data_IF_988765704764
#
_entry.id   IF_988765704764
#
_cell.length_a   1.000
_cell.length_b   1.000
_cell.length_c   1.000
_cell.angle_alpha   90.00
_cell.angle_beta   90.00
_cell.angle_gamma   90.00
#
_symmetry.space_group_name_H-M   'P 1'
#
loop_
_entity.id
_entity.type
_entity.pdbx_description
1 polymer ?
#
# COMPACT_ATOMS: atom_id res chain seq x y z
N UNK A 1 -36.52 35.06 -2.68
CA UNK A 1 -34.96 34.08 -2.79
C UNK A 1 -35.29 32.59 -2.81
N UNK A 2 -37.05 31.73 -2.44
CA UNK A 2 -37.77 30.45 -2.56
C UNK A 2 -36.96 29.62 -4.20
N UNK A 3 -37.51 30.70 -4.82
CA UNK A 3 -37.54 30.36 -6.63
C UNK A 3 -36.12 30.06 -7.07
N UNK A 4 -34.90 30.25 -6.67
CA UNK A 4 -33.66 30.05 -6.82
C UNK A 4 -32.80 28.94 -6.18
N UNK A 5 -33.51 28.49 -5.07
CA UNK A 5 -33.17 27.63 -4.19
C UNK A 5 -33.91 26.12 -5.41
N UNK A 6 -35.51 26.15 -5.70
CA UNK A 6 -35.84 25.30 -6.55
C UNK A 6 -35.44 24.69 -8.00
N UNK A 7 -34.54 25.70 -8.25
CA UNK A 7 -33.93 25.42 -9.58
C UNK A 7 -32.06 24.86 -9.77
N UNK A 8 -32.37 25.17 -8.45
CA UNK A 8 -30.90 24.27 -8.01
C UNK A 8 -30.92 22.68 -7.84
N UNK A 9 -31.79 22.29 -7.05
CA UNK A 9 -32.59 21.02 -7.01
C UNK A 9 -32.32 20.24 -8.13
N UNK A 10 -32.81 20.08 -8.78
CA UNK A 10 -32.94 19.36 -10.13
C UNK A 10 -31.14 18.95 -10.33
N UNK A 11 -30.42 20.10 -10.47
CA UNK A 11 -29.05 20.32 -10.98
C UNK A 11 -28.11 19.25 -9.56
N UNK A 12 -28.43 19.69 -8.70
CA UNK A 12 -27.77 18.61 -7.41
C UNK A 12 -28.12 17.76 -7.74
N UNK A 13 -29.47 17.64 -7.74
CA UNK A 13 -29.99 15.14 -7.91
C UNK A 13 -29.30 14.79 -9.39
N UNK A 14 -29.10 15.98 -10.45
CA UNK A 14 -28.64 15.59 -11.60
C UNK A 14 -27.18 15.06 -11.48
N UNK A 15 -26.52 15.81 -10.54
CA UNK A 15 -25.08 15.87 -10.85
C UNK A 15 -24.81 14.83 -9.64
N UNK A 16 -25.61 14.34 -8.37
CA UNK A 16 -25.20 13.51 -7.46
C UNK A 16 -26.11 12.02 -7.97
N UNK A 17 -27.08 11.63 -9.18
CA UNK A 17 -26.97 10.32 -10.03
C UNK A 17 -26.54 10.16 -10.86
N UNK A 18 -25.51 11.20 -11.98
CA UNK A 18 -24.69 10.95 -12.55
C UNK A 18 -22.84 10.53 -11.76
N UNK A 19 -22.64 11.29 -10.88
CA UNK A 19 -21.60 10.67 -9.99
C UNK A 19 -21.94 9.60 -9.20
N UNK A 20 -22.68 9.05 -8.52
CA UNK A 20 -23.25 7.71 -8.38
C UNK A 20 -22.87 6.69 -9.39
N UNK A 21 -24.04 6.73 -10.76
CA UNK A 21 -24.09 5.94 -12.21
C UNK A 21 -22.35 5.75 -12.29
N UNK A 22 -21.65 7.01 -12.37
CA UNK A 22 -20.11 6.72 -12.64
C UNK A 22 -19.47 5.47 -11.76
N UNK A 23 -20.04 5.81 -10.48
CA UNK A 23 -19.24 5.02 -9.93
C UNK A 23 -19.45 3.30 -10.09
N UNK A 24 -20.45 3.21 -10.68
CA UNK A 24 -21.12 2.13 -10.94
C UNK A 24 -21.05 1.24 -12.43
N UNK A 25 -19.92 2.06 -13.26
CA UNK A 25 -19.99 2.07 -14.77
C UNK A 25 -18.37 1.86 -15.19
N UNK A 26 -18.71 0.38 -16.09
CA UNK A 26 -17.29 0.08 -16.76
C UNK A 26 -16.98 1.29 -17.16
N UNK A 27 -17.54 2.49 -18.17
CA UNK A 27 -16.52 3.20 -18.76
C UNK A 27 -15.81 4.20 -17.90
N UNK A 28 -15.77 3.98 -16.63
CA UNK A 28 -14.57 4.69 -15.60
C UNK A 28 -13.19 3.86 -15.63
N UNK A 29 -13.48 2.54 -16.50
CA UNK A 29 -11.97 1.85 -16.05
C UNK A 29 -11.06 2.34 -17.30
N UNK A 30 -11.41 3.26 -18.40
CA UNK A 30 -10.43 3.16 -19.50
C UNK A 30 -9.58 5.11 -18.94
N UNK A 31 -10.31 5.52 -18.24
CA UNK A 31 -10.06 6.52 -16.96
C UNK A 31 -9.12 6.56 -16.15
N UNK A 32 -9.53 5.73 -15.43
CA UNK A 32 -8.30 4.74 -14.29
C UNK A 32 -7.10 4.41 -14.93
N UNK A 33 -7.12 3.72 -16.18
CA UNK A 33 -5.91 2.94 -16.78
C UNK A 33 -5.29 4.29 -17.48
N UNK A 34 -5.80 5.09 -18.27
CA UNK A 34 -4.97 6.26 -18.40
C UNK A 34 -4.67 6.58 -17.15
N UNK A 35 -5.08 7.62 -16.62
CA UNK A 35 -4.13 7.33 -15.11
C UNK A 35 -3.01 6.73 -14.46
N UNK A 36 -2.94 5.42 -14.21
CA UNK A 36 -2.20 4.65 -14.07
C UNK A 36 -0.95 5.13 -14.90
N UNK A 37 -1.22 4.79 -16.12
CA UNK A 37 -0.38 4.77 -17.27
C UNK A 37 0.84 6.24 -16.76
N UNK A 38 0.05 7.21 -16.52
CA UNK A 38 0.29 8.87 -16.36
C UNK A 38 1.30 8.93 -15.63
N UNK A 39 0.85 8.25 -14.40
CA UNK A 39 1.44 8.30 -12.96
C UNK A 39 2.65 7.32 -13.33
N UNK A 40 2.96 6.20 -13.88
CA UNK A 40 4.34 5.61 -14.36
C UNK A 40 5.06 6.34 -15.02
N UNK A 41 4.83 7.24 -15.79
CA UNK A 41 5.22 7.86 -16.82
C UNK A 41 6.01 9.18 -16.06
N UNK A 42 5.17 10.01 -14.93
CA UNK A 42 5.76 10.81 -14.71
C UNK A 42 6.61 10.39 -13.06
N UNK A 43 6.51 8.95 -12.57
CA UNK A 43 7.50 8.34 -11.70
C UNK A 43 8.83 7.91 -12.46
N UNK A 44 8.74 7.67 -13.74
CA UNK A 44 9.87 7.21 -14.60
C UNK A 44 10.48 8.47 -14.99
N UNK A 45 9.74 9.63 -15.41
CA UNK A 45 10.32 11.29 -15.80
C UNK A 45 11.11 11.16 -14.31
N UNK A 46 10.74 11.35 -13.88
CA UNK A 46 11.69 11.61 -12.35
C UNK A 46 12.42 11.33 -12.26
N UNK A 47 12.57 9.76 -12.12
CA UNK A 47 13.79 8.89 -12.00
C UNK A 47 14.85 8.86 -12.47
N UNK A 48 14.41 8.78 -14.39
CA UNK A 48 15.43 9.22 -15.24
C UNK A 48 15.93 10.65 -15.54
N UNK A 49 15.13 11.21 -15.01
CA UNK A 49 15.93 12.86 -14.33
C UNK A 49 16.90 13.23 -13.24
N UNK A 50 16.67 11.70 -12.54
CA UNK A 50 18.29 12.30 -10.77
C UNK A 50 18.94 10.58 -11.85
N UNK A 51 18.61 9.33 -11.96
CA UNK A 51 19.45 8.54 -12.18
C UNK A 51 20.17 8.89 -13.84
N UNK A 52 21.40 9.37 -13.30
CA UNK A 52 22.39 9.44 -14.98
C UNK A 52 23.74 8.42 -14.72
N UNK A 53 24.62 8.14 -16.14
CA UNK A 53 25.78 7.01 -15.59
C UNK A 53 26.77 7.81 -14.26
N UNK A 54 27.00 9.14 -14.05
CA UNK A 54 27.77 9.84 -13.41
C UNK A 54 27.41 9.16 -12.17
N UNK A 55 25.88 9.48 -11.87
CA UNK A 55 25.00 9.58 -10.48
C UNK A 55 25.37 8.09 -9.70
N UNK A 56 25.00 7.18 -11.04
CA UNK A 56 25.49 5.91 -10.49
C UNK A 56 26.51 5.05 -10.51
N UNK A 57 27.45 5.27 -10.85
CA UNK A 57 29.12 5.39 -10.84
C UNK A 57 29.62 6.13 -9.25
N UNK A 58 28.84 7.22 -8.67
CA UNK A 58 29.08 7.43 -7.61
C UNK A 58 29.00 6.90 -6.32
N UNK A 59 27.42 6.49 -6.52
CA UNK A 59 26.61 5.59 -5.52
C UNK A 59 27.33 3.97 -5.58
N UNK A 60 27.44 3.61 -6.74
CA UNK A 60 28.13 2.63 -6.57
C UNK A 60 29.65 2.30 -6.11
N UNK A 61 30.30 3.32 -6.27
CA UNK A 61 31.47 3.23 -5.93
C UNK A 61 31.16 3.43 -4.07
N UNK A 62 30.63 4.23 -3.75
CA UNK A 62 30.74 4.50 -2.42
C UNK A 62 29.80 3.09 -1.49
N UNK A 63 28.98 2.43 -1.99
CA UNK A 63 28.31 0.98 -1.79
C UNK A 63 29.12 -0.05 -1.72
N UNK A 64 30.22 -0.46 -2.70
CA UNK A 64 31.26 -1.04 -2.96
C UNK A 64 32.38 -0.87 -1.43
N UNK A 65 32.44 0.49 -2.01
CA UNK A 65 33.43 0.80 -0.14
C UNK A 65 32.89 -0.01 0.90
N UNK A 66 31.48 0.79 1.19
CA UNK A 66 30.99 0.28 2.37
C UNK A 66 30.43 -1.23 2.39
N UNK A 67 30.92 -2.32 1.49
CA UNK A 67 30.39 -3.15 1.73
C UNK A 67 29.23 -3.53 1.89
N UNK A 68 28.02 -2.50 1.52
CA UNK A 68 26.57 -2.54 1.43
C UNK A 68 25.87 -3.37 -0.26
N UNK A 69 25.82 -4.36 0.52
CA UNK A 69 25.22 -5.59 -0.63
C UNK A 69 23.86 -4.71 -0.80
N UNK A 70 22.90 -4.47 -0.23
CA UNK A 70 21.86 -4.23 -0.24
C UNK A 70 21.26 -3.19 -1.30
N UNK A 71 22.59 -1.92 -0.93
CA UNK A 71 22.55 -0.65 -1.81
C UNK A 71 22.89 -1.50 -3.22
N UNK A 72 24.00 -2.21 -3.48
CA UNK A 72 24.49 -2.93 -4.50
C UNK A 72 23.60 -3.35 -5.07
N UNK A 73 22.30 -4.15 -4.92
CA UNK A 73 21.12 -4.66 -5.31
C UNK A 73 20.41 -3.61 -6.07
N UNK A 74 19.81 -3.02 -4.85
CA UNK A 74 19.22 -1.45 -5.76
C UNK A 74 19.47 -1.06 -6.38
N UNK A 75 20.93 -0.01 -6.33
CA UNK A 75 21.48 0.44 -7.59
C UNK A 75 21.13 -0.64 -8.91
N UNK A 76 21.36 -1.94 -8.95
CA UNK A 76 21.26 -2.78 -9.95
C UNK A 76 20.08 -2.81 -10.33
N UNK A 77 18.87 -2.96 -9.44
CA UNK A 77 17.42 -2.92 -10.14
C UNK A 77 17.66 -1.92 -10.86
N UNK A 78 17.71 -0.54 -10.21
CA UNK A 78 17.26 1.13 -10.43
C UNK A 78 17.91 1.22 -11.98
N UNK A 79 19.15 0.66 -11.73
CA UNK A 79 20.42 0.92 -12.82
C UNK A 79 19.56 0.09 -14.27
N UNK A 80 18.98 -1.25 -14.15
CA UNK A 80 18.09 -2.06 -15.12
C UNK A 80 16.74 -1.16 -15.75
N UNK A 81 16.18 -0.75 -14.69
CA UNK A 81 14.38 0.00 -15.31
C UNK A 81 15.23 0.92 -15.74
N UNK A 82 16.62 1.88 -15.67
CA UNK A 82 16.24 3.17 -16.54
C UNK A 82 17.69 2.84 -17.42
N UNK A 83 17.69 1.29 -18.28
CA UNK A 83 18.48 0.79 -18.98
C UNK A 83 19.78 1.58 -19.38
N UNK A 84 20.19 2.13 -18.27
CA UNK A 84 22.17 1.74 -17.56
C UNK A 84 22.87 0.72 -17.75
N UNK A 85 24.12 0.35 -18.07
CA UNK A 85 24.95 -0.46 -17.73
C UNK A 85 25.62 -0.23 -16.29
N UNK A 86 25.76 -1.45 -15.59
CA UNK A 86 26.18 -1.73 -14.30
C UNK A 86 27.61 -1.10 -14.10
N UNK A 87 28.06 -0.08 -13.66
CA UNK A 87 29.45 0.26 -13.31
C UNK A 87 30.07 -1.10 -12.45
N UNK A 88 31.27 -0.87 -12.50
CA UNK A 88 32.07 -2.30 -11.54
C UNK A 88 31.52 -3.55 -11.61
N UNK A 89 31.25 -4.37 -12.29
CA UNK A 89 30.42 -5.52 -12.43
C UNK A 89 31.24 -6.60 -12.21
N UNK A 90 32.17 -6.72 -12.38
CA UNK A 90 33.10 -7.53 -11.80
C UNK A 90 33.36 -7.15 -10.48
N UNK A 91 33.33 -6.01 -9.88
CA UNK A 91 33.52 -5.69 -8.11
C UNK A 91 31.79 -6.12 -7.25
N UNK A 92 31.02 -5.86 -8.03
CA UNK A 92 29.97 -6.63 -7.72
C UNK A 92 29.64 -7.91 -7.94
N UNK A 93 29.96 -8.56 -8.48
CA UNK A 93 30.10 -9.90 -8.64
C UNK A 93 30.68 -10.40 -7.84
N UNK A 94 32.13 -10.39 -6.82
CA UNK A 94 32.88 -10.39 -6.27
C UNK A 94 32.45 -10.38 -4.90
N UNK A 95 31.68 -9.18 -4.22
CA UNK A 95 30.77 -8.83 -3.60
C UNK A 95 29.90 -9.67 -2.98
N UNK A 96 28.87 -10.36 -4.26
CA UNK A 96 28.31 -11.17 -4.01
C UNK A 96 28.62 -12.90 -4.28
N UNK A 97 29.72 -12.98 -4.28
CA UNK A 97 29.98 -14.45 -4.54
C UNK A 97 30.92 -14.53 -3.17
N UNK A 98 31.75 -13.71 -2.55
CA UNK A 98 31.95 -13.80 -0.92
C UNK A 98 30.84 -13.94 -0.08
N UNK A 99 30.01 -13.36 -0.25
CA UNK A 99 28.61 -13.50 0.30
C UNK A 99 27.49 -15.04 0.20
N UNK A 100 27.87 -15.85 -0.60
CA UNK A 100 27.18 -17.06 -1.20
C UNK A 100 27.31 -18.56 -0.73
N UNK A 101 28.28 -18.22 0.40
CA UNK A 101 28.46 -19.94 0.74
C UNK A 101 27.56 -21.40 1.11
N UNK A 102 27.34 -21.81 0.36
CA UNK A 102 26.44 -22.58 0.62
C UNK A 102 26.51 -23.32 1.76
N UNK A 103 27.29 -23.44 3.00
CA UNK A 103 27.12 -23.91 4.87
C UNK A 103 26.88 -23.06 5.49
N UNK A 104 27.45 -21.91 5.28
CA UNK A 104 26.97 -20.32 6.24
C UNK A 104 25.84 -20.09 5.99
N UNK A 105 24.85 -20.12 3.91
CA UNK A 105 24.18 -19.46 3.92
C UNK A 105 22.90 -20.54 4.81
N UNK A 106 23.10 -21.66 5.31
CA UNK A 106 22.02 -22.77 5.68
C UNK A 106 21.94 -21.78 7.40
N UNK A 107 23.69 -21.66 7.77
CA UNK A 107 23.11 -21.73 8.82
C UNK A 107 22.58 -20.11 9.19
N UNK A 108 22.82 -19.32 8.35
CA UNK A 108 22.58 -18.52 8.45
C UNK A 108 20.88 -17.71 8.26
N UNK A 109 20.42 -19.01 7.60
CA UNK A 109 18.53 -18.46 6.89
C UNK A 109 18.30 -19.42 8.50
N UNK A 110 19.11 -19.98 9.09
CA UNK A 110 17.98 -20.84 10.74
C UNK A 110 18.26 -19.30 11.39
N UNK A 111 19.47 -18.76 11.71
CA UNK A 111 19.44 -17.49 12.55
C UNK A 111 18.64 -16.57 11.76
N UNK A 112 18.28 -16.11 10.84
CA UNK A 112 17.49 -15.44 10.36
C UNK A 112 15.41 -15.73 10.24
N UNK A 113 15.55 -17.25 10.40
CA UNK A 113 14.01 -17.66 11.07
C UNK A 113 14.10 -17.42 11.58
N UNK A 114 15.22 -17.87 12.72
CA UNK A 114 15.03 -17.58 14.25
C UNK A 114 14.17 -16.29 15.16
N UNK A 115 15.14 -15.71 14.29
CA UNK A 115 14.97 -14.17 15.07
C UNK A 115 15.03 -13.10 13.46
N UNK A 116 14.00 -12.61 12.62
CA UNK A 116 14.23 -12.13 11.32
C UNK A 116 14.76 -11.05 12.16
N UNK A 117 15.12 -10.34 12.90
CA UNK A 117 15.94 -8.86 13.10
C UNK A 117 17.92 -9.56 12.94
N UNK A 118 17.84 -10.57 13.27
CA UNK A 118 19.15 -11.17 13.29
C UNK A 118 19.64 -11.25 11.44
N UNK A 119 18.86 -11.07 10.49
CA UNK A 119 19.33 -11.24 9.45
C UNK A 119 20.34 -10.40 9.04
N UNK A 120 21.47 -11.10 8.52
CA UNK A 120 22.63 -10.29 7.64
C UNK A 120 22.88 -9.21 7.04
N UNK A 121 21.70 -9.47 6.02
CA UNK A 121 21.41 -8.77 4.77
C UNK A 121 19.68 -8.53 3.92
N UNK A 122 19.30 -7.76 3.86
CA UNK A 122 17.71 -7.69 3.36
C UNK A 122 17.88 -8.89 2.26
N UNK A 123 18.58 -9.02 1.82
CA UNK A 123 18.49 -10.33 0.62
C UNK A 123 18.47 -12.21 1.43
N UNK A 124 18.87 -12.24 2.41
CA UNK A 124 18.85 -13.02 3.36
C UNK A 124 17.28 -13.22 3.93
N UNK A 125 16.80 -11.81 4.38
CA UNK A 125 15.54 -11.81 5.06
C UNK A 125 14.47 -12.34 4.25
N UNK A 126 14.80 -11.72 3.03
CA UNK A 126 13.89 -12.06 1.61
C UNK A 126 13.62 -14.02 1.30
N UNK A 127 14.71 -14.10 1.38
CA UNK A 127 15.11 -15.90 0.88
C UNK A 127 14.86 -16.60 1.82
N UNK A 128 15.08 -16.27 3.28
CA UNK A 128 14.86 -17.07 4.05
C UNK A 128 13.62 -16.42 5.23
N UNK A 129 13.94 -15.32 5.64
CA UNK A 129 13.58 -14.85 7.17
C UNK A 129 11.45 -14.67 6.66
N UNK A 130 11.56 -14.09 5.26
CA UNK A 130 10.23 -13.56 5.04
C UNK A 130 9.34 -14.92 4.76
N UNK A 131 9.91 -16.32 3.68
CA UNK A 131 8.62 -17.28 3.68
C UNK A 131 8.12 -17.92 4.74
N UNK A 132 9.30 -18.18 5.58
CA UNK A 132 9.12 -18.40 7.00
C UNK A 132 8.38 -17.65 8.26
N UNK A 133 8.01 -16.52 8.11
CA UNK A 133 7.52 -15.44 9.06
C UNK A 133 5.91 -15.73 8.03
N UNK A 134 5.63 -15.96 6.87
CA UNK A 134 4.29 -16.48 6.50
C UNK A 134 3.59 -17.96 6.75
N UNK A 135 4.52 -18.59 7.39
CA UNK A 135 4.01 -19.66 7.50
C UNK A 135 3.15 -19.81 8.95
N UNK A 136 2.49 -20.62 9.48
CA UNK A 136 1.97 -20.78 11.18
C UNK A 136 3.05 -20.76 11.95
N UNK A 137 4.39 -21.32 11.02
CA UNK A 137 5.57 -21.93 12.12
C UNK A 137 5.92 -20.48 12.46
N UNK A 138 6.16 -19.26 11.44
CA UNK A 138 6.37 -17.72 12.09
C UNK A 138 6.02 -17.29 13.16
N UNK A 139 4.27 -16.97 12.95
CA UNK A 139 3.18 -16.91 14.36
C UNK A 139 3.36 -17.50 15.57
N UNK A 140 3.50 -18.83 15.53
CA UNK A 140 4.09 -19.71 16.75
C UNK A 140 5.64 -18.97 17.67
N UNK A 141 6.21 -19.17 16.36
CA UNK A 141 7.99 -18.28 16.49
C UNK A 141 7.82 -16.92 17.09
N UNK A 142 6.64 -16.15 17.05
CA UNK A 142 6.85 -14.77 17.65
C UNK A 142 5.90 -14.66 18.62
N UNK A 143 4.84 -15.86 18.91
CA UNK A 143 4.95 -16.05 20.60
C UNK A 143 5.78 -17.10 21.40
N UNK A 144 5.82 -17.89 20.53
CA UNK A 144 7.14 -18.10 21.52
C UNK A 144 8.57 -17.57 22.03
N UNK A 145 8.47 -16.06 21.45
CA UNK A 145 9.36 -15.04 22.07
C UNK A 145 8.90 -14.51 23.06
N UNK A 146 7.54 -14.17 22.77
CA UNK A 146 7.22 -13.65 23.59
C UNK A 146 6.52 -14.40 25.33
N UNK A 147 6.59 -15.54 25.27
CA UNK A 147 6.76 -16.38 26.35
C UNK A 147 7.77 -16.85 27.08
N UNK A 148 8.94 -16.72 26.22
CA UNK A 148 10.80 -16.02 26.86
C UNK A 148 10.74 -15.10 27.27
N UNK A 149 10.49 -13.94 26.40
CA UNK A 149 10.37 -12.76 27.30
C UNK A 149 9.93 -12.84 28.52
N UNK A 150 8.71 -12.60 28.55
CA UNK A 150 7.88 -13.36 29.86
C UNK A 150 8.50 -14.35 31.12
N UNK A 151 9.16 -15.27 30.69
CA UNK A 151 10.13 -16.06 31.62
C UNK A 151 10.80 -15.05 32.02
N UNK A 152 11.90 -14.30 31.57
CA UNK A 152 13.07 -13.61 31.15
C UNK A 152 12.85 -12.28 32.19
N UNK A 153 11.32 -11.64 32.35
CA UNK A 153 10.87 -10.68 33.09
C UNK A 153 11.03 -9.66 32.08
N UNK A 154 11.62 -9.69 30.90
CA UNK A 154 11.41 -8.17 29.85
C UNK A 154 10.09 -8.07 29.74
N UNK A 155 10.32 -6.82 28.83
CA UNK A 155 8.97 -6.14 28.35
C UNK A 155 8.40 -7.15 27.61
N UNK A 156 7.18 -7.64 27.63
CA UNK A 156 6.34 -8.35 26.30
C UNK A 156 5.85 -7.21 25.17
N UNK A 157 6.50 -7.39 24.11
CA UNK A 157 5.74 -6.77 23.17
C UNK A 157 4.35 -7.33 22.98
N UNK A 158 3.37 -6.23 23.33
CA UNK A 158 2.01 -6.73 22.86
C UNK A 158 1.65 -6.60 21.96
N UNK A 159 1.80 -6.04 20.66
CA UNK A 159 1.46 -5.35 19.32
C UNK A 159 2.15 -6.52 18.56
N UNK A 160 2.93 -7.27 19.22
CA UNK A 160 3.60 -8.60 18.28
C UNK A 160 3.30 -9.10 18.36
N UNK A 161 2.59 -9.79 20.03
CA UNK A 161 1.77 -10.45 20.56
C UNK A 161 0.49 -10.68 19.65
N UNK A 162 -0.42 -9.79 20.09
CA UNK A 162 -1.84 -9.54 19.18
C UNK A 162 -1.62 -9.71 17.68
N UNK A 163 -0.86 -9.26 17.19
CA UNK A 163 -0.62 -9.18 15.77
C UNK A 163 -0.34 -10.96 14.95
N UNK A 164 0.78 -11.54 16.09
CA UNK A 164 0.52 -13.03 15.88
C UNK A 164 -0.89 -13.95 16.35
N UNK A 165 -1.36 -13.83 17.22
CA UNK A 165 -3.07 -13.85 17.12
C UNK A 165 -3.41 -13.65 16.15
N UNK A 166 -3.48 -12.71 15.85
CA UNK A 166 -4.60 -11.92 14.45
C UNK A 166 -4.07 -12.84 13.49
N UNK A 167 -2.30 -13.08 13.25
CA UNK A 167 -2.30 -14.08 12.00
C UNK A 167 -2.04 -15.34 12.07
N UNK A 168 -2.89 -15.68 13.14
CA UNK A 168 -2.79 -17.73 13.45
C UNK A 168 -4.27 -17.32 13.66
N UNK A 169 -5.00 -16.66 13.95
CA UNK A 169 -6.64 -16.64 13.82
C UNK A 169 -6.95 -16.20 12.55
N UNK A 170 -6.49 -15.48 11.38
CA UNK A 170 -6.46 -15.59 10.06
C UNK A 170 -6.31 -16.76 9.54
N UNK A 171 -4.97 -17.20 9.37
CA UNK A 171 -4.78 -18.86 9.16
C UNK A 171 -5.64 -19.44 9.42
N UNK A 172 -6.54 -19.82 10.68
CA UNK A 172 -7.61 -20.61 10.72
C UNK A 172 -8.46 -20.35 9.93
N UNK A 173 -9.03 -18.81 10.00
CA UNK A 173 -9.91 -18.69 9.04
C UNK A 173 -10.11 -19.12 7.44
N UNK A 174 -7.77 -18.97 6.81
CA UNK A 174 -8.16 -19.37 6.04
C UNK A 174 -8.83 -21.07 5.16
N UNK A 175 -8.94 -21.60 6.32
CA UNK A 175 -9.12 -23.13 6.41
C UNK A 175 -10.74 -23.27 5.83
N UNK A 176 -11.58 -22.36 6.61
CA UNK A 176 -12.98 -21.83 6.44
C UNK A 176 -13.63 -21.11 5.65
N UNK A 177 -12.85 -20.12 5.30
CA UNK A 177 -13.35 -18.39 4.48
C UNK A 177 -12.92 -18.75 2.95
N UNK A 178 -11.81 -19.47 2.73
CA UNK A 178 -11.46 -20.06 0.90
C UNK A 178 -10.63 -18.62 0.18
N UNK A 179 -10.09 -17.90 1.60
CA UNK A 179 -9.30 -16.70 0.54
C UNK A 179 -8.82 -15.93 1.09
N UNK A 180 -10.04 -14.79 1.58
CA UNK A 180 -9.74 -13.98 2.26
C UNK A 180 -9.15 -13.34 3.10
N UNK A 181 -8.24 -14.45 3.75
CA UNK A 181 -7.18 -14.11 4.35
C UNK A 181 -6.01 -14.33 4.09
N UNK A 182 -5.84 -14.23 3.31
CA UNK A 182 -4.37 -14.75 3.00
C UNK A 182 -4.18 -12.83 2.84
N UNK A 183 -4.87 -12.06 2.18
CA UNK A 183 -4.16 -10.66 2.00
C UNK A 183 -4.32 -10.02 3.69
N UNK A 184 -5.48 -10.28 4.54
CA UNK A 184 -4.93 -10.08 6.28
C UNK A 184 -3.38 -10.54 6.57
N UNK A 185 -3.66 -12.06 6.21
CA UNK A 185 -1.73 -12.43 6.28
C UNK A 185 -0.86 -11.41 6.22
N UNK A 186 -0.95 -11.24 5.33
CA UNK A 186 0.46 -10.57 4.09
C UNK A 186 0.39 -8.92 5.10
N UNK A 187 -0.49 -8.27 5.23
CA UNK A 187 -0.55 -6.80 5.89
C UNK A 187 -0.01 -7.12 7.76
N UNK A 188 -0.97 -8.19 7.93
CA UNK A 188 -0.41 -8.67 9.64
C UNK A 188 1.48 -8.64 9.17
N UNK A 189 1.39 -9.36 8.61
CA UNK A 189 3.01 -9.97 8.58
C UNK A 189 4.07 -8.92 8.32
N UNK A 190 3.51 -7.90 7.26
CA UNK A 190 4.42 -6.67 7.20
C UNK A 190 4.68 -5.95 8.44
N UNK A 191 3.60 -5.44 9.18
CA UNK A 191 2.98 -4.68 10.28
C UNK A 191 4.33 -5.25 11.34
N UNK A 192 3.43 -7.20 11.61
CA UNK A 192 4.66 -7.70 12.76
C UNK A 192 6.50 -7.43 12.11
N UNK A 193 6.68 -8.15 11.21
CA UNK A 193 8.19 -7.54 10.67
C UNK A 193 8.66 -6.72 11.05
N UNK A 194 8.08 -5.52 10.28
CA UNK A 194 8.39 -4.30 10.60
C UNK A 194 8.59 -3.17 11.58
N UNK A 195 7.83 -4.10 12.61
CA UNK A 195 7.76 -3.42 14.35
C UNK A 195 8.93 -4.11 14.66
N UNK A 196 9.18 -5.53 14.70
CA UNK A 196 10.60 -6.21 14.84
C UNK A 196 11.35 -5.31 14.46
N UNK A 197 12.14 -5.04 13.10
CA UNK A 197 12.98 -4.39 12.10
C UNK A 197 13.21 -2.93 12.77
N UNK A 198 12.16 -2.14 13.16
CA UNK A 198 11.88 -1.10 13.34
C UNK A 198 11.84 -0.16 11.95
N UNK A 199 11.62 -0.51 10.87
CA UNK A 199 10.65 0.39 10.14
C UNK A 199 9.71 0.89 10.09
N UNK A 200 8.83 0.50 11.03
CA UNK A 200 7.23 1.18 11.49
C UNK A 200 8.00 2.89 12.62
N UNK A 201 7.53 3.61 11.47
CA UNK A 201 7.35 5.34 12.11
C UNK A 201 7.25 5.41 13.51
N UNK A 202 7.26 6.43 14.71
CA UNK A 202 6.76 6.76 15.50
C UNK A 202 5.58 7.04 15.45
N UNK A 203 5.10 7.34 14.74
CA UNK A 203 3.36 8.37 14.07
C UNK A 203 3.13 7.26 13.74
N UNK A 204 3.11 6.12 12.62
CA UNK A 204 2.45 5.65 12.58
C UNK A 204 2.03 4.24 13.28
N UNK A 205 2.66 3.98 14.40
CA UNK A 205 3.32 3.00 15.68
C UNK A 205 2.02 4.11 16.62
N UNK A 206 1.86 5.21 16.66
CA UNK A 206 0.91 5.99 17.80
C UNK A 206 -0.30 6.02 16.77
N UNK A 207 -0.27 5.55 15.81
CA UNK A 207 -1.79 5.51 14.74
C UNK A 207 -2.37 3.99 14.91
N UNK A 208 -1.69 2.94 14.54
CA UNK A 208 -1.83 1.51 15.20
C UNK A 208 -2.51 0.94 16.29
N UNK A 209 -1.76 2.01 17.27
CA UNK A 209 -2.21 1.35 19.04
C UNK A 209 -3.18 2.30 19.17
N UNK A 210 -3.50 3.42 18.56
CA UNK A 210 -5.04 4.10 18.97
C UNK A 210 -6.08 3.50 18.49
N UNK A 211 -5.90 2.47 16.69
CA UNK A 211 -6.74 2.30 16.18
C UNK A 211 -7.05 0.59 17.25
N UNK A 212 -6.16 -0.04 17.03
CA UNK A 212 -6.27 -1.22 18.12
C UNK A 212 -6.94 -1.49 19.27
N UNK A 213 -7.21 -0.21 19.85
CA UNK A 213 -8.00 0.24 21.22
C UNK A 213 -9.29 -0.08 20.41
N UNK A 214 -10.05 -0.84 19.97
CA UNK A 214 -11.36 -1.06 19.74
C UNK A 214 -12.36 -1.18 20.57
N UNK A 215 -12.55 -0.87 21.69
CA UNK A 215 -12.96 -0.60 22.92
C UNK A 215 -13.67 -1.97 22.85
N UNK A 216 -13.26 -3.36 22.46
CA UNK A 216 -13.67 -4.37 22.82
C UNK A 216 -14.49 -4.79 24.06
N UNK A 217 -15.91 -5.27 24.05
CA UNK A 217 -16.58 -5.76 25.41
C UNK A 217 -16.55 -7.06 25.09
N UNK A 218 -15.50 -8.08 25.88
CA UNK A 218 -15.44 -9.51 26.13
C UNK A 218 -16.86 -10.14 26.61
N UNK A 219 -16.97 -9.60 27.56
CA UNK A 219 -18.13 -9.85 27.84
C UNK A 219 -19.58 -10.12 26.92
N UNK A 220 -19.87 -9.41 25.68
CA UNK A 220 -20.39 -9.43 24.38
C UNK A 220 -19.43 -10.61 23.50
N UNK A 221 -18.91 -10.91 23.36
CA UNK A 221 -18.09 -12.04 22.29
C UNK A 221 -18.87 -13.07 22.34
N UNK A 222 -19.08 -14.31 23.65
CA UNK A 222 -20.06 -14.84 23.78
C UNK A 222 -21.68 -15.12 23.18
N UNK A 223 -22.23 -13.83 23.51
CA UNK A 223 -23.47 -13.35 22.46
C UNK A 223 -23.24 -13.57 21.27
N UNK A 224 -22.06 -13.21 20.47
CA UNK A 224 -22.12 -12.65 18.99
C UNK A 224 -21.71 -13.47 18.55
N UNK A 225 -20.86 -14.80 19.08
CA UNK A 225 -20.88 -16.24 18.58
C UNK A 225 -21.55 -16.92 18.63
N UNK A 226 -23.06 -16.47 19.49
CA UNK A 226 -24.23 -17.13 19.78
C UNK A 226 -25.37 -16.53 18.23
N UNK A 227 -25.12 -15.50 17.75
CA UNK A 227 -25.80 -14.87 16.72
C UNK A 227 -26.48 -13.84 17.45
N UNK A 228 -26.51 -13.53 18.77
CA UNK A 228 -27.56 -13.14 19.72
C UNK A 228 -27.06 -11.15 20.08
N UNK A 229 -26.04 -11.10 19.77
CA UNK A 229 -25.23 -10.12 19.47
C UNK A 229 -24.40 -9.17 18.13
N UNK A 230 -24.95 -7.94 17.82
CA UNK A 230 -24.25 -7.09 16.66
C UNK A 230 -23.05 -7.02 16.84
N UNK A 231 -21.59 -6.72 15.77
CA UNK A 231 -20.56 -6.60 15.51
C UNK A 231 -20.40 -5.60 16.55
N UNK A 232 -21.32 -4.38 15.88
CA UNK A 232 -21.21 -2.88 16.64
C UNK A 232 -21.52 -2.92 17.79
N UNK A 233 -22.11 -3.90 19.12
CA UNK A 233 -22.41 -4.13 20.03
C UNK A 233 -20.90 -4.16 20.44
N UNK A 234 -19.86 -5.44 20.17
CA UNK A 234 -18.87 -6.20 20.54
C UNK A 234 -17.46 -5.02 20.71
N UNK A 235 -17.63 -4.33 19.53
CA UNK A 235 -16.04 -3.18 19.24
C UNK A 235 -16.94 -2.35 18.13
N UNK A 236 -15.86 -1.36 18.25
CA UNK A 236 -15.82 -0.16 17.51
C UNK A 236 -15.31 -0.29 15.97
N UNK A 237 -16.95 -0.49 15.27
CA UNK A 237 -16.43 -0.99 14.08
C UNK A 237 -16.09 0.24 13.25
N UNK A 238 -16.48 0.97 13.77
CA UNK A 238 -15.05 2.94 12.80
C UNK A 238 -13.73 2.31 12.93
N UNK A 239 -13.42 2.26 14.02
CA UNK A 239 -12.28 1.47 14.26
C UNK A 239 -11.54 0.49 13.59
N UNK A 240 -12.09 -0.80 13.60
CA UNK A 240 -11.65 -1.83 12.71
C UNK A 240 -12.13 -1.67 11.31
N UNK A 241 -12.71 -1.09 10.67
CA UNK A 241 -12.87 -0.77 9.84
C UNK A 241 -11.76 -0.20 9.27
N UNK A 242 -11.05 0.84 9.81
CA UNK A 242 -9.66 1.99 9.49
C UNK A 242 -8.42 0.61 9.37
N UNK A 243 -8.51 0.06 10.48
CA UNK A 243 -7.23 -0.83 10.45
C UNK A 243 -7.43 -1.98 8.84
N UNK A 244 -8.17 -2.48 9.07
CA UNK A 244 -8.59 -3.24 8.15
C UNK A 244 -8.33 -2.80 6.44
N UNK A 245 -8.32 -1.73 6.89
CA UNK A 245 -8.04 -0.32 5.28
C UNK A 245 -7.08 -0.52 5.11
N UNK A 246 -6.37 0.08 6.21
CA UNK A 246 -4.71 0.23 6.82
C UNK A 246 -4.05 -1.22 6.54
N UNK A 247 -4.58 -2.40 6.43
CA UNK A 247 -3.68 -4.02 6.71
C UNK A 247 -4.20 -3.95 5.17
N UNK A 248 -5.32 -4.05 4.39
CA UNK A 248 -5.45 -4.02 3.18
C UNK A 248 -4.61 -3.42 2.03
N UNK A 249 -4.59 -2.19 2.28
CA UNK A 249 -3.65 -1.31 1.59
C UNK A 249 -2.33 -1.96 1.68
N UNK A 250 -1.49 -2.48 2.94
CA UNK A 250 -0.32 -2.96 3.20
C UNK A 250 -0.25 -4.39 2.47
N UNK A 251 -0.80 -4.75 2.61
CA UNK A 251 -1.44 -6.26 1.97
C UNK A 251 -1.34 -6.09 0.33
N UNK A 252 -1.81 -4.71 -0.03
CA UNK A 252 -1.94 -4.93 -1.53
C UNK A 252 -0.10 -4.51 -2.14
N UNK A 253 0.43 -3.42 -1.09
CA UNK A 253 2.06 -3.17 -1.12
C UNK A 253 2.36 -4.06 -1.38
N UNK A 254 2.16 -5.15 -0.16
CA UNK A 254 3.07 -6.90 -0.34
C UNK A 254 2.70 -7.46 -1.70
N UNK A 255 1.63 -7.53 -1.99
CA UNK A 255 0.95 -8.31 -3.66
C UNK A 255 1.72 -7.56 -4.51
N UNK A 256 1.53 -6.36 -4.56
CA UNK A 256 2.24 -6.15 -5.82
C UNK A 256 3.79 -5.60 -5.78
N UNK A 257 4.48 -5.94 -4.91
CA UNK A 257 6.27 -5.53 -4.67
C UNK A 257 6.77 -7.33 -4.29
N UNK A 258 6.77 -7.44 -3.16
CA UNK A 258 7.14 -8.68 -1.96
C UNK A 258 6.79 -7.97 -0.80
N UNK A 259 6.79 -9.47 0.04
CA UNK A 259 6.07 -8.80 1.53
C UNK A 259 7.54 -8.17 2.24
N UNK A 260 8.64 -8.86 2.03
CA UNK A 260 9.50 -8.12 2.53
C UNK A 260 10.22 -6.78 2.22
N UNK A 261 9.46 -6.09 0.95
CA UNK A 261 9.72 -4.47 0.12
C UNK A 261 8.42 -4.26 1.07
N UNK A 262 7.60 -4.75 1.12
CA UNK A 262 6.10 -4.00 2.21
C UNK A 262 7.32 -3.64 3.37
N UNK A 263 7.67 -4.63 4.07
CA UNK A 263 8.36 -4.19 4.99
C UNK A 263 9.06 -2.89 5.51
N UNK A 264 10.24 -3.27 4.24
CA UNK A 264 11.05 -1.70 4.19
C UNK A 264 10.51 -0.67 3.96
N UNK A 265 9.24 -0.59 2.95
CA UNK A 265 8.64 0.83 2.98
C UNK A 265 7.75 1.20 3.58
N UNK A 266 7.76 0.95 4.69
CA UNK A 266 7.57 0.74 5.94
C UNK A 266 7.80 2.08 6.93
N UNK A 267 9.28 2.22 6.30
CA UNK A 267 10.00 3.16 7.18
C UNK A 267 9.38 4.83 6.19
N UNK A 268 8.23 4.64 5.41
CA UNK A 268 8.13 5.76 4.29
C UNK A 268 6.41 6.19 4.90
N UNK A 269 5.89 5.52 5.48
CA UNK A 269 4.46 5.34 5.98
C UNK A 269 4.44 6.41 7.49
N UNK A 270 4.15 7.22 7.33
CA UNK A 270 3.74 8.11 8.79
C UNK A 270 2.03 8.01 8.98
N UNK A 271 1.24 7.68 8.57
CA UNK A 271 -0.55 7.76 8.55
C UNK A 271 -0.84 6.86 8.05
N UNK A 272 -2.35 6.46 7.79
CA UNK A 272 -3.47 5.80 7.19
C UNK A 272 -3.48 5.91 5.50
N UNK A 273 -3.21 7.24 5.21
CA UNK A 273 -3.66 7.98 3.90
C UNK A 273 -2.00 7.72 3.16
N UNK A 274 -0.81 7.95 3.76
CA UNK A 274 0.59 7.06 3.35
C UNK A 274 0.09 5.89 2.82
N UNK A 275 -0.19 5.09 3.69
CA UNK A 275 -0.53 3.27 3.25
C UNK A 275 -1.11 3.24 1.63
N UNK A 276 -2.47 3.88 2.20
CA UNK A 276 -3.07 3.83 0.83
C UNK A 276 -2.41 4.65 -0.43
N UNK A 277 -1.18 5.36 -0.52
CA UNK A 277 -1.09 6.31 -1.32
C UNK A 277 0.41 5.22 -1.63
N UNK A 278 0.60 4.47 -0.68
CA UNK A 278 1.69 3.90 -0.88
C UNK A 278 1.09 2.27 -1.95
N UNK A 279 0.30 1.74 -1.43
CA UNK A 279 -0.79 0.85 -2.15
C UNK A 279 -0.61 1.46 -3.76
N UNK A 280 -1.25 2.67 -3.80
CA UNK A 280 -1.48 3.20 -5.20
C UNK A 280 -0.10 3.62 -6.02
N UNK A 281 1.25 3.82 -5.33
CA UNK A 281 2.01 3.79 -6.06
C UNK A 281 2.42 2.13 -6.21
N UNK A 282 2.54 1.21 -5.78
CA UNK A 282 2.77 0.18 -5.66
C UNK A 282 1.51 -0.71 -7.01
N UNK A 283 0.62 -0.03 -7.00
CA UNK A 283 -0.15 -1.16 -8.19
C UNK A 283 0.32 -0.68 -9.62
N UNK A 284 1.18 0.50 -9.86
CA UNK A 284 1.37 1.79 -10.85
C UNK A 284 2.86 1.01 -11.17
N UNK A 285 3.73 1.05 -9.84
CA UNK A 285 5.11 0.61 -9.93
C UNK A 285 5.52 -1.06 -9.94
N UNK A 286 4.72 -1.73 -9.40
CA UNK A 286 4.84 -2.78 -9.25
C UNK A 286 6.17 -3.43 -8.23
N UNK A 287 7.12 -4.37 -8.62
CA UNK A 287 8.45 -4.18 -7.86
C UNK A 287 9.26 -3.12 -7.99
N UNK A 288 9.30 -2.40 -8.72
CA UNK A 288 9.95 -1.04 -8.96
C UNK A 288 9.55 -0.04 -7.55
N UNK A 289 8.69 -0.40 -6.80
CA UNK A 289 8.50 0.77 -5.50
C UNK A 289 9.55 1.02 -5.06
N UNK A 290 9.81 -0.04 -4.43
CA UNK A 290 11.24 -0.01 -3.12
C UNK A 290 12.24 0.94 -4.16
N UNK A 291 12.82 0.69 -5.53
CA UNK A 291 14.15 1.72 -5.63
C UNK A 291 13.62 3.38 -6.23
N UNK A 292 11.87 3.36 -6.69
CA UNK A 292 11.60 4.53 -6.60
C UNK A 292 11.44 5.20 -5.16
N UNK A 293 11.35 4.81 -4.18
CA UNK A 293 11.59 5.47 -2.85
C UNK A 293 13.04 5.83 -2.33
N UNK A 294 13.48 4.87 -2.59
CA UNK A 294 14.98 4.98 -1.93
C UNK A 294 15.48 5.71 -2.98
N UNK A 295 15.37 6.56 -3.95
CA UNK A 295 16.11 7.26 -5.33
C UNK A 295 15.31 8.58 -5.09
N UNK A 296 13.99 8.76 -5.20
CA UNK A 296 13.36 10.10 -5.45
C UNK A 296 12.93 10.42 -4.27
N UNK A 297 12.57 9.47 -3.16
CA UNK A 297 12.12 10.17 -1.63
C UNK A 297 10.66 9.99 -1.93
N UNK A 298 9.97 9.87 -0.12
CA UNK A 298 8.67 9.74 -0.18
C UNK A 298 7.92 11.12 -0.80
N UNK A 299 8.41 11.96 -1.02
CA UNK A 299 7.79 13.58 -0.40
C UNK A 299 7.72 13.74 -2.51
N UNK A 300 8.33 13.32 -3.10
CA UNK A 300 8.38 13.49 -4.75
C UNK A 300 8.24 12.36 -5.09
N UNK A 301 8.18 10.94 -4.80
CA UNK A 301 6.72 9.83 -5.05
C UNK A 301 5.71 9.74 -5.03
N UNK A 302 5.68 10.52 -3.74
CA UNK A 302 3.78 11.12 -3.49
C UNK A 302 3.18 12.54 -4.03
N UNK A 303 3.84 13.54 -4.40
CA UNK A 303 3.45 14.38 -5.22
C UNK A 303 3.61 14.06 -6.50
N UNK A 304 4.28 13.16 -7.25
CA UNK A 304 3.83 12.60 -8.42
C UNK A 304 2.46 12.29 -8.85
N UNK A 305 2.23 11.12 -7.91
CA UNK A 305 0.69 10.62 -7.71
C UNK A 305 -0.27 11.49 -7.69
N UNK A 306 0.04 12.77 -6.60
CA UNK A 306 -1.33 13.62 -6.49
C UNK A 306 -1.55 14.71 -7.39
N UNK A 307 -0.26 15.14 -8.53
CA UNK A 307 -0.20 16.06 -9.34
C UNK A 307 -1.16 15.24 -10.53
N UNK A 308 -1.34 14.07 -10.68
CA UNK A 308 -2.10 13.39 -11.68
C UNK A 308 -3.39 13.29 -11.11
N UNK A 309 -3.61 12.89 -10.13
CA UNK A 309 -5.01 12.90 -9.29
C UNK A 309 -5.53 14.20 -9.86
N UNK A 310 -4.97 15.14 -9.99
CA UNK A 310 -5.74 16.68 -9.89
C UNK A 310 -5.64 17.20 -11.60
N UNK A 311 -4.90 17.02 -11.67
CA UNK A 311 -4.88 16.88 -13.99
C UNK A 311 -6.19 15.46 -14.19
N UNK A 312 -5.85 14.50 -13.91
CA UNK A 312 -7.35 13.57 -13.78
C UNK A 312 -8.52 14.39 -13.45
N UNK A 313 -8.64 14.54 -12.58
CA UNK A 313 -9.93 15.47 -11.87
C UNK A 313 -9.94 16.34 -12.48
N UNK A 314 -9.32 17.69 -12.89
CA UNK A 314 -10.13 18.99 -13.31
C UNK A 314 -10.10 18.13 -14.96
N UNK A 315 -9.40 17.05 -15.92
CA UNK A 315 -9.75 17.14 -16.96
C UNK A 315 -11.58 16.51 -16.95
N UNK A 316 -11.84 15.64 -15.99
CA UNK A 316 -12.73 15.17 -15.79
C UNK A 316 -13.89 16.11 -15.77
N UNK A 317 -14.05 17.10 -14.95
CA UNK A 317 -14.73 17.97 -14.68
C UNK A 317 -14.80 18.64 -15.99
N UNK A 318 -13.64 18.87 -16.70
CA UNK A 318 -14.04 20.12 -18.02
C UNK A 318 -15.21 18.90 -18.62
N UNK A 319 -14.59 17.61 -19.02
CA UNK A 319 -15.41 17.14 -20.15
C UNK A 319 -16.70 16.76 -19.21
N UNK A 320 -17.37 16.93 -18.18
CA UNK A 320 -18.62 16.89 -17.82
C UNK A 320 -19.13 18.12 -17.98
N UNK A 321 -18.30 19.69 -17.59
CA UNK A 321 -19.13 20.60 -17.61
C UNK A 321 -19.33 20.71 -19.22
N UNK A 322 -18.48 20.45 -20.09
CA UNK A 322 -18.38 20.30 -21.50
C UNK A 322 -19.95 20.01 -22.40
N UNK A 323 -20.08 18.56 -21.70
CA UNK A 323 -21.06 17.45 -21.70
C UNK A 323 -22.81 18.15 -21.18
N UNK A 324 -22.58 18.79 -20.34
CA UNK A 324 -23.80 19.60 -19.62
C UNK A 324 -23.93 20.87 -20.67
N UNK A 325 -22.91 21.76 -21.24
CA UNK A 325 -23.30 22.52 -21.82
C UNK A 325 -23.79 22.37 -23.15
N UNK A 326 -23.49 20.90 -23.61
CA UNK A 326 -24.04 20.03 -24.45
C UNK A 326 -25.85 20.11 -24.87
N UNK A 327 -25.89 19.62 -23.74
CA UNK A 327 -27.36 19.06 -23.48
C UNK A 327 -28.25 20.53 -22.72
N UNK A 328 -27.47 21.55 -22.02
CA UNK A 328 -28.48 22.65 -21.89
C UNK A 328 -28.84 23.07 -23.42
N UNK A 329 -27.80 23.16 -24.44
CA UNK A 329 -27.93 24.16 -25.41
C UNK A 329 -28.83 23.15 -26.42
N UNK A 330 -28.96 21.50 -25.79
CA UNK A 330 -29.85 21.12 -27.25
C UNK A 330 -31.58 21.28 -26.47
N UNK A 331 -31.23 20.99 -25.21
CA UNK A 331 -32.65 21.56 -24.34
C UNK A 331 -33.70 22.97 -25.08
N UNK A 332 -32.65 23.94 -24.66
CA UNK A 332 -32.92 25.49 -25.44
C UNK A 332 -33.56 25.45 -26.70
N UNK A 333 -32.83 24.80 -27.52
CA UNK A 333 -32.83 24.47 -28.71
C UNK A 333 -34.44 24.30 -28.83
N UNK A 334 -34.42 22.60 -28.74
CA UNK A 334 -36.02 22.01 -28.71
C UNK A 334 -37.33 23.13 -28.31
N UNK A 335 -36.58 23.01 -27.35
CA UNK A 335 -37.83 23.87 -26.19
C UNK A 335 -38.40 25.14 -27.40
N UNK A 336 -37.17 25.79 -27.47
CA UNK A 336 -37.47 27.44 -28.95
C UNK A 336 -37.62 26.58 -29.86
N UNK A 337 -37.43 25.80 -30.14
CA UNK A 337 -38.63 25.31 -32.07
C UNK A 337 -39.98 24.92 -30.94
N UNK A 338 -40.58 23.83 -30.37
CA UNK A 338 -41.68 23.96 -29.71
C UNK A 338 -42.52 25.20 -29.57
N UNK A 339 -42.03 26.22 -29.14
CA UNK A 339 -42.66 27.26 -28.33
C UNK A 339 -42.77 27.67 -29.89
N UNK A 340 -41.84 27.75 -31.13
CA UNK A 340 -42.36 28.79 -31.79
C UNK A 340 -43.42 28.33 -32.74
N UNK A 341 -43.45 26.64 -33.14
CA UNK A 341 -44.45 26.22 -33.60
C UNK A 341 -45.91 26.28 -32.95
N UNK A 342 -45.36 26.72 -31.50
CA UNK A 342 -47.03 26.83 -30.59
C UNK A 342 -47.28 28.52 -30.65
N UNK A 343 -46.45 28.75 -30.80
CA UNK A 343 -46.90 30.62 -31.05
C UNK A 343 -47.50 30.99 -32.86
N UNK A 344 -46.51 29.70 -33.55
CA UNK A 344 -47.56 30.16 -35.19
C UNK A 344 -48.92 29.29 -35.46
N UNK A 345 -49.25 28.70 -33.87
CA UNK A 345 -50.69 28.09 -34.58
C UNK A 345 -51.51 28.37 -33.59
N UNK A 346 -51.07 30.10 -33.01
CA UNK A 346 -52.18 30.89 -32.15
C UNK A 346 -52.36 31.74 -33.28
#
# INVERSE_FOLDING_TARGET
>A
MIGRLLRLTPFAASLGLTLWALAQSPFAEPLVQATAVQAERALNRALTARVNPAWLETEMAAALEAGDLDRVETLELVAGDVGLALPEAERVAALKAERSGWLAQAGTCGLCMADIAACPSVSHMMACGMPFELTPLGDANALRRAGMAMLEGEEVDRLEVTLAVVGLGATAAILVSGGTSTTVKAGATVLRVGRRLGTVTPEFLRLLTRLADVDLKPALLLPYARGAARLDEVVDTAKLARIEGVAGDLARVAGNTSVGDGVLLLRHVDSAEDAARLAKVSEVAGPRTRGLFEVLGKNRVFRALVRLSDLALTAALLIWATALQALLALAGWLGGRAFRLAVRRL
#
